data_IF_089421797467
#
_entry.id   IF_089421797467
#
_cell.length_a   1.000
_cell.length_b   1.000
_cell.length_c   1.000
_cell.angle_alpha   90.00
_cell.angle_beta   90.00
_cell.angle_gamma   90.00
#
_symmetry.space_group_name_H-M   'P 1'
#
loop_
_entity.id
_entity.type
_entity.pdbx_description
1 polymer ?
#
# COMPACT_ATOMS: atom_id res chain seq x y z
N UNK A 1 -4.41 15.81 -15.55
CA UNK A 1 -5.07 15.30 -14.70
C UNK A 1 -4.07 15.18 -13.26
N UNK A 2 -4.49 14.64 -11.83
CA UNK A 2 -4.56 14.83 -10.78
C UNK A 2 -4.54 15.70 -9.93
N UNK A 3 -4.13 15.56 -8.76
CA UNK A 3 -4.49 16.28 -7.42
C UNK A 3 -3.51 16.72 -6.53
N UNK A 4 -3.28 18.14 -6.14
CA UNK A 4 -2.51 18.34 -5.50
C UNK A 4 -2.90 19.40 -4.19
N UNK A 5 -2.30 18.80 -2.76
CA UNK A 5 -2.47 19.07 -1.75
C UNK A 5 -2.59 20.95 -1.51
N UNK A 6 -1.52 21.49 -2.51
CA UNK A 6 -1.53 22.91 -2.97
C UNK A 6 -0.47 23.79 -4.03
N UNK A 7 -1.14 24.65 -4.74
CA UNK A 7 -0.61 24.69 -5.94
C UNK A 7 -1.82 23.98 -7.29
N UNK A 8 -1.18 24.34 -8.20
CA UNK A 8 -1.69 23.80 -9.40
C UNK A 8 -0.62 22.86 -10.40
N UNK A 9 0.26 22.01 -9.35
CA UNK A 9 1.24 21.05 -9.90
C UNK A 9 0.58 19.74 -9.44
N UNK A 10 0.27 18.63 -9.73
CA UNK A 10 -0.33 17.39 -9.34
C UNK A 10 1.06 17.02 -8.41
N UNK A 11 0.55 16.61 -7.25
CA UNK A 11 1.52 15.65 -6.42
C UNK A 11 1.28 13.69 -6.60
N UNK A 12 2.15 13.08 -6.70
CA UNK A 12 2.05 11.92 -6.88
C UNK A 12 1.12 10.95 -5.62
N UNK A 13 1.63 11.63 -4.64
CA UNK A 13 1.08 11.32 -3.38
C UNK A 13 -0.77 11.31 -3.10
N UNK A 14 -0.85 12.89 -3.46
CA UNK A 14 -2.54 12.96 -3.18
C UNK A 14 -3.27 12.78 -4.70
N UNK A 15 -2.34 12.81 -5.81
CA UNK A 15 -3.16 12.02 -6.79
C UNK A 15 -3.48 10.64 -6.75
N UNK A 16 -2.19 9.58 -6.23
CA UNK A 16 -2.80 8.41 -5.51
C UNK A 16 -3.78 8.14 -4.71
N UNK A 17 -3.57 8.89 -3.84
CA UNK A 17 -4.64 8.78 -2.77
C UNK A 17 -6.27 9.36 -2.80
N UNK A 18 -6.36 10.46 -3.95
CA UNK A 18 -7.24 10.64 -4.66
C UNK A 18 -8.24 9.19 -5.53
N UNK A 19 -7.22 8.86 -5.89
CA UNK A 19 -7.65 7.55 -7.22
C UNK A 19 -7.70 6.58 -6.39
N UNK A 20 -7.64 6.13 -5.16
CA UNK A 20 -8.20 5.14 -3.95
C UNK A 20 -9.42 5.29 -3.36
N UNK A 21 -9.53 6.87 -3.27
CA UNK A 21 -10.74 7.00 -2.97
C UNK A 21 -12.00 7.49 -4.18
N UNK A 22 -11.50 7.42 -5.00
CA UNK A 22 -12.78 7.36 -6.18
C UNK A 22 -12.91 6.29 -7.28
N UNK A 23 -11.68 5.07 -6.49
CA UNK A 23 -11.88 3.84 -7.42
C UNK A 23 -13.19 2.66 -7.09
N UNK A 24 -14.30 3.30 -6.53
CA UNK A 24 -15.38 3.01 -5.64
C UNK A 24 -16.55 3.57 -6.61
N UNK A 25 -16.10 4.78 -7.25
CA UNK A 25 -17.08 5.38 -7.84
C UNK A 25 -17.15 5.44 -9.36
N UNK A 26 -16.29 4.55 -10.11
CA UNK A 26 -15.84 4.35 -11.06
C UNK A 26 -16.92 4.15 -12.18
N UNK A 27 -18.35 3.46 -11.64
CA UNK A 27 -19.39 3.63 -12.67
C UNK A 27 -19.69 4.57 -13.17
N UNK A 28 -19.61 5.98 -12.21
CA UNK A 28 -20.11 7.01 -13.19
C UNK A 28 -18.45 7.39 -14.17
N UNK A 29 -19.14 7.80 -15.47
CA UNK A 29 -18.71 8.45 -16.43
C UNK A 29 -17.38 8.96 -16.52
N UNK A 30 -17.86 10.61 -15.26
CA UNK A 30 -16.70 11.68 -15.20
C UNK A 30 -15.45 11.22 -14.22
N UNK A 31 -15.87 10.34 -13.28
CA UNK A 31 -15.04 9.79 -12.37
C UNK A 31 -14.20 9.06 -12.96
N UNK A 32 -14.40 8.06 -13.78
CA UNK A 32 -13.61 7.41 -14.83
C UNK A 32 -12.89 8.17 -15.43
N UNK A 33 -13.35 8.83 -16.19
CA UNK A 33 -12.11 9.97 -16.87
C UNK A 33 -11.20 10.71 -15.55
N UNK A 34 -11.57 11.10 -14.96
CA UNK A 34 -10.82 11.87 -13.78
C UNK A 34 -9.70 10.56 -13.23
N UNK A 35 -10.13 9.34 -13.31
CA UNK A 35 -8.78 8.21 -12.61
C UNK A 35 -8.11 8.00 -13.69
N UNK A 36 -8.59 7.87 -15.08
CA UNK A 36 -7.96 7.45 -16.14
C UNK A 36 -6.66 8.58 -16.50
N UNK A 37 -7.37 9.54 -16.19
CA UNK A 37 -6.41 11.04 -16.69
C UNK A 37 -5.46 10.68 -15.30
N UNK A 38 -5.78 10.25 -13.93
CA UNK A 38 -4.65 10.36 -12.83
C UNK A 38 -3.75 9.36 -13.34
N UNK A 39 -4.13 8.01 -13.56
CA UNK A 39 -3.40 6.98 -13.93
C UNK A 39 -2.12 7.30 -14.88
N UNK A 40 -2.67 8.29 -15.84
CA UNK A 40 -1.82 8.77 -16.76
C UNK A 40 -0.36 9.39 -16.12
N UNK A 41 -1.25 10.44 -15.50
CA UNK A 41 -0.24 11.25 -14.94
C UNK A 41 0.69 10.97 -13.80
N UNK A 42 0.25 9.86 -13.00
CA UNK A 42 0.85 8.87 -11.95
C UNK A 42 2.25 8.22 -13.07
N UNK A 43 1.85 8.02 -14.23
CA UNK A 43 2.65 7.19 -15.24
C UNK A 43 3.88 8.24 -15.56
N UNK A 44 3.34 9.34 -16.16
CA UNK A 44 4.30 10.50 -16.27
C UNK A 44 4.99 11.19 -15.33
N UNK A 45 4.85 11.46 -14.49
CA UNK A 45 5.44 11.34 -13.33
C UNK A 45 6.65 10.46 -12.86
N UNK A 46 6.59 9.37 -13.12
CA UNK A 46 7.36 8.26 -12.45
C UNK A 46 8.27 8.55 -12.66
N UNK A 47 9.77 8.41 -12.06
CA UNK A 47 11.06 8.38 -12.48
C UNK A 47 11.97 7.33 -13.17
N UNK A 48 12.81 7.97 -13.82
CA UNK A 48 13.63 7.22 -14.52
C UNK A 48 14.45 5.46 -13.80
N UNK A 49 14.13 5.86 -12.34
CA UNK A 49 14.53 4.48 -11.36
C UNK A 49 13.55 3.80 -10.85
N UNK A 50 12.30 3.49 -11.49
CA UNK A 50 10.85 3.67 -11.39
C UNK A 50 10.39 4.14 -10.13
N UNK A 51 11.05 5.19 -9.50
CA UNK A 51 10.47 5.49 -8.15
C UNK A 51 9.55 6.72 -8.22
N UNK A 52 9.14 7.57 -7.20
CA UNK A 52 8.35 9.25 -7.11
C UNK A 52 9.32 9.99 -6.63
N UNK A 53 8.82 11.03 -6.43
CA UNK A 53 9.68 12.72 -6.04
C UNK A 53 8.13 13.18 -5.47
N UNK A 54 7.95 13.30 -4.36
CA UNK A 54 7.11 14.61 -3.97
C UNK A 54 7.50 15.40 -2.86
N UNK A 55 7.27 16.96 -2.88
CA UNK A 55 7.77 17.67 -2.56
C UNK A 55 9.38 17.90 -2.67
N UNK A 56 9.77 17.93 -3.63
CA UNK A 56 11.52 17.78 -3.88
C UNK A 56 12.42 16.61 -3.54
N UNK A 57 11.66 15.67 -2.85
CA UNK A 57 12.19 14.47 -2.34
C UNK A 57 11.70 12.87 -3.35
N UNK A 58 12.57 11.94 -2.81
CA UNK A 58 12.59 11.10 -4.19
C UNK A 58 12.15 9.97 -2.45
N UNK A 59 11.31 9.45 -2.54
CA UNK A 59 11.00 8.94 -1.07
C UNK A 59 10.07 7.22 -1.57
N UNK A 60 9.97 6.73 -0.65
CA UNK A 60 9.10 5.32 -0.44
C UNK A 60 8.13 5.22 -0.30
N UNK A 61 7.54 6.50 0.40
CA UNK A 61 6.03 6.83 0.80
C UNK A 61 5.50 6.69 -0.14
N UNK A 62 5.76 7.80 -1.53
CA UNK A 62 5.38 8.16 -2.74
C UNK A 62 5.40 6.82 -3.63
N UNK A 63 5.89 6.03 -3.76
CA UNK A 63 5.97 4.73 -4.31
C UNK A 63 5.28 3.11 -3.68
N UNK A 64 5.29 3.47 -2.38
CA UNK A 64 3.69 3.11 -1.56
C UNK A 64 2.36 3.01 -1.94
N UNK A 65 2.64 4.97 -2.07
CA UNK A 65 1.05 5.25 -2.14
C UNK A 65 0.52 5.54 -3.38
N UNK A 66 1.40 5.16 -4.50
CA UNK A 66 1.02 4.76 -6.07
C UNK A 66 0.83 3.05 -6.51
N UNK A 67 1.46 2.30 -5.89
CA UNK A 67 1.01 1.36 -5.56
C UNK A 67 -0.27 0.35 -4.95
N UNK A 68 -0.77 1.28 -4.09
CA UNK A 68 -2.13 0.98 -3.61
C UNK A 68 -3.22 1.55 -4.60
N UNK A 69 -3.03 2.53 -5.10
CA UNK A 69 -3.60 2.84 -6.09
C UNK A 69 -3.69 2.33 -7.40
N UNK A 70 -2.61 1.65 -7.49
CA UNK A 70 -2.82 0.83 -8.81
C UNK A 70 -3.53 -0.39 -8.85
N UNK A 71 -3.39 -1.06 -7.44
CA UNK A 71 -3.83 -2.18 -6.74
C UNK A 71 -4.84 -2.11 -6.94
N UNK A 72 -5.70 -1.54 -6.16
CA UNK A 72 -6.97 -0.64 -5.92
C UNK A 72 -7.76 -0.86 -7.26
N UNK A 73 -7.23 -0.10 -8.20
CA UNK A 73 -7.53 -0.51 -9.77
C UNK A 73 -7.81 -1.53 -10.42
N UNK A 74 -7.10 -2.90 -9.63
CA UNK A 74 -7.07 -4.04 -10.45
C UNK A 74 -5.57 -3.98 -11.35
N UNK A 75 -4.59 -2.66 -11.01
CA UNK A 75 -3.90 -2.59 -12.36
C UNK A 75 -2.40 -3.44 -11.40
N UNK A 76 -1.15 -4.23 -12.13
CA UNK A 76 -0.33 -4.74 -11.49
C UNK A 76 1.03 -3.81 -11.72
N UNK A 77 1.45 -3.40 -10.63
CA UNK A 77 2.30 -2.33 -10.49
C UNK A 77 3.85 -2.98 -11.15
N UNK A 78 4.05 -4.13 -10.97
CA UNK A 78 5.03 -4.93 -11.56
C UNK A 78 5.13 -5.55 -13.11
N UNK A 79 4.11 -5.15 -13.81
CA UNK A 79 3.42 -6.38 -14.85
C UNK A 79 3.56 -4.90 -16.21
N UNK A 80 2.77 -3.75 -15.70
CA UNK A 80 1.86 -2.41 -16.15
C UNK A 80 2.85 -2.20 -16.94
N UNK A 81 3.08 -2.01 -18.65
CA UNK A 81 3.94 -1.29 -19.04
C UNK A 81 3.94 0.71 -19.35
N UNK A 82 3.12 0.99 -18.62
CA UNK A 82 3.04 1.92 -18.02
C UNK A 82 3.63 2.50 -16.96
N UNK A 83 4.34 1.38 -15.95
CA UNK A 83 5.04 1.95 -14.81
C UNK A 83 5.85 0.87 -14.84
N UNK A 84 6.84 0.90 -15.74
CA UNK A 84 8.13 0.24 -16.04
C UNK A 84 8.88 0.78 -16.94
N UNK A 85 9.70 1.53 -16.19
CA UNK A 85 11.12 2.78 -16.60
C UNK A 85 12.24 2.21 -16.67
N UNK A 86 12.81 1.95 -18.04
CA UNK A 86 13.99 1.27 -18.11
C UNK A 86 14.54 -0.07 -17.53
N UNK A 87 13.23 -0.73 -18.08
CA UNK A 87 13.42 -2.08 -17.55
C UNK A 87 13.00 -2.59 -15.59
N UNK A 88 12.67 -1.02 -14.77
CA UNK A 88 12.82 -1.39 -13.48
C UNK A 88 11.01 -1.30 -12.93
N UNK A 89 10.73 -1.73 -12.34
CA UNK A 89 9.37 -1.41 -12.06
C UNK A 89 8.87 -0.62 -10.89
N UNK A 90 7.92 -0.70 -10.68
CA UNK A 90 7.73 0.18 -9.28
C UNK A 90 7.72 -0.20 -8.17
N UNK A 91 7.60 -2.28 -7.97
CA UNK A 91 8.00 -2.58 -6.76
C UNK A 91 9.52 -2.91 -6.79
N UNK A 92 10.28 -2.79 -7.97
CA UNK A 92 11.74 -2.69 -7.93
C UNK A 92 12.18 -1.67 -7.40
N UNK A 93 11.55 -0.41 -7.37
CA UNK A 93 11.94 0.83 -6.80
C UNK A 93 11.40 0.94 -5.18
N UNK A 94 10.74 0.32 -5.16
CA UNK A 94 10.07 0.24 -3.82
C UNK A 94 11.00 -0.65 -2.82
N UNK A 95 11.28 -1.71 -3.05
CA UNK A 95 12.08 -2.93 -2.39
C UNK A 95 13.78 -1.86 -2.29
N UNK A 96 14.14 -0.94 -3.22
CA UNK A 96 15.24 -0.55 -3.26
C UNK A 96 15.70 0.49 -1.46
N UNK A 97 14.29 0.82 -1.20
CA UNK A 97 14.19 1.16 0.34
C UNK A 97 15.00 0.04 1.54
N UNK A 98 14.51 -1.05 1.42
CA UNK A 98 14.30 -1.91 2.61
C UNK A 98 16.28 -2.33 2.45
N UNK A 99 16.02 -2.01 4.05
CA UNK A 99 17.53 -2.11 4.86
C UNK A 99 17.25 -2.20 6.01
N UNK A 100 18.18 -2.84 6.91
CA UNK A 100 18.31 -3.22 7.86
C UNK A 100 16.51 -3.42 8.90
N UNK A 101 16.10 -4.27 8.11
CA UNK A 101 15.31 -5.02 8.67
C UNK A 101 13.55 -4.38 8.36
N UNK A 102 13.43 -2.82 7.77
CA UNK A 102 12.68 -1.57 7.81
C UNK A 102 12.91 -1.40 6.22
N UNK A 103 11.23 -0.27 5.84
CA UNK A 103 11.82 0.75 5.31
C UNK A 103 12.71 2.04 5.80
N UNK A 104 12.87 2.74 4.59
CA UNK A 104 13.57 4.13 4.53
C UNK A 104 12.88 5.16 4.12
N UNK A 105 12.68 6.59 4.74
CA UNK A 105 12.04 7.54 3.53
C UNK A 105 12.73 7.49 2.62
N UNK A 106 14.19 7.53 2.08
CA UNK A 106 15.58 8.07 1.47
C UNK A 106 16.34 6.92 1.49
N UNK A 107 16.53 6.31 -0.28
CA UNK A 107 17.66 5.86 0.09
C UNK A 107 18.92 5.55 1.01
N UNK A 108 19.35 6.37 1.09
CA UNK A 108 20.86 6.79 1.83
C UNK A 108 20.06 6.86 3.84
N UNK A 109 18.74 7.02 3.89
CA UNK A 109 18.11 7.51 5.16
C UNK A 109 18.39 5.47 6.27
N UNK A 110 18.07 5.70 7.18
CA UNK A 110 17.72 4.95 8.01
C UNK A 110 16.49 3.90 7.73
N UNK A 111 15.97 2.91 8.05
CA UNK A 111 14.48 2.38 8.36
C UNK A 111 13.93 3.53 9.36
N UNK A 112 12.90 3.67 9.07
CA UNK A 112 11.86 4.44 9.93
C UNK A 112 10.81 3.66 10.05
N UNK A 113 9.67 4.12 10.93
CA UNK A 113 8.16 3.53 11.24
C UNK A 113 7.08 4.01 10.04
N UNK A 114 7.44 5.13 9.62
CA UNK A 114 6.16 5.33 8.88
C UNK A 114 6.40 5.29 7.36
N UNK A 115 7.74 4.81 6.95
CA UNK A 115 8.14 4.76 6.01
C UNK A 115 7.89 2.87 5.73
N UNK A 116 8.37 1.99 7.14
CA UNK A 116 8.10 0.63 7.17
C UNK A 116 6.51 0.42 7.06
N UNK A 117 6.26 1.05 8.08
CA UNK A 117 4.47 1.14 7.90
C UNK A 117 3.91 0.97 6.14
N UNK A 118 3.99 2.37 5.71
CA UNK A 118 3.44 2.27 4.27
C UNK A 118 4.02 1.47 3.29
N UNK A 119 5.25 0.98 3.26
CA UNK A 119 5.77 -0.23 2.39
C UNK A 119 4.96 -1.06 2.06
N UNK A 120 5.09 -1.63 4.08
CA UNK A 120 4.03 -2.83 4.43
C UNK A 120 2.78 -2.86 3.36
N UNK A 121 1.88 -1.53 3.62
CA UNK A 121 0.46 -1.50 3.28
C UNK A 121 0.49 -1.40 1.76
N UNK A 122 1.75 -1.15 1.00
CA UNK A 122 1.90 -1.11 -0.07
C UNK A 122 2.39 -2.83 -0.56
N UNK A 123 2.55 -3.55 0.11
CA UNK A 123 3.76 -4.90 -0.65
C UNK A 123 2.27 -5.82 -0.12
N UNK A 124 1.54 -5.59 0.95
CA UNK A 124 0.42 -6.18 1.47
C UNK A 124 -1.00 -6.21 0.18
N UNK A 125 -1.27 -4.89 -0.10
CA UNK A 125 -1.93 -4.56 -0.94
C UNK A 125 -1.92 -5.23 -2.57
N UNK A 126 -0.11 -5.22 -2.75
CA UNK A 126 -0.13 -6.13 -3.96
C UNK A 126 -0.32 -7.66 -3.69
N UNK A 127 0.24 -8.06 -2.81
CA UNK A 127 -0.19 -9.77 -2.43
C UNK A 127 -1.58 -9.79 -2.90
N UNK A 128 -2.80 -8.86 -2.15
CA UNK A 128 -3.93 -9.07 -2.44
C UNK A 128 -4.33 -9.24 -3.81
N UNK A 129 -4.19 -8.09 -4.57
CA UNK A 129 -4.09 -8.41 -6.37
C UNK A 129 -3.70 -9.77 -6.93
N UNK A 130 -2.64 -9.98 -6.25
CA UNK A 130 -1.71 -11.27 -6.94
C UNK A 130 -2.76 -12.32 -6.35
N UNK A 131 -3.25 -12.46 -5.26
CA UNK A 131 -3.94 -13.68 -4.43
C UNK A 131 -5.83 -13.65 -5.22
N UNK A 132 -6.15 -12.30 -6.05
CA UNK A 132 -7.72 -12.21 -6.49
C UNK A 132 -8.32 -11.95 -5.33
N UNK A 133 -7.89 -11.17 -4.16
CA UNK A 133 -8.45 -10.61 -3.30
C UNK A 133 -9.24 -8.86 -3.47
N UNK A 134 -10.08 -8.87 -2.69
CA UNK A 134 -10.22 -7.21 -2.80
C UNK A 134 -9.41 -6.40 -1.96
N UNK A 135 -9.30 -4.82 -2.72
CA UNK A 135 -8.01 -3.99 -2.90
C UNK A 135 -7.99 -3.92 -1.03
N UNK A 136 -7.21 -3.50 -0.85
CA UNK A 136 -6.45 -2.91 0.75
C UNK A 136 -7.28 -2.63 1.78
N UNK A 137 -8.28 -1.55 1.23
CA UNK A 137 -8.87 -1.15 1.94
C UNK A 137 -10.68 -1.54 1.93
N UNK A 138 -10.87 -2.78 0.70
CA UNK A 138 -12.05 -3.04 0.89
C UNK A 138 -11.70 -4.98 1.45
N UNK A 139 -12.20 -4.82 2.82
CA UNK A 139 -12.11 -6.13 3.60
C UNK A 139 -13.08 -7.06 3.28
N UNK A 140 -14.19 -6.69 2.65
CA UNK A 140 -15.56 -7.88 2.41
C UNK A 140 -15.33 -9.20 2.18
N UNK A 141 -14.33 -9.46 1.43
CA UNK A 141 -13.91 -10.66 1.51
C UNK A 141 -13.20 -11.01 2.44
N UNK A 142 -12.88 -10.36 3.60
CA UNK A 142 -12.66 -11.56 5.31
C UNK A 142 -14.09 -11.14 5.77
N UNK A 143 -14.67 -10.15 5.87
CA UNK A 143 -16.39 -10.17 6.26
C UNK A 143 -16.52 -11.30 6.27
N UNK A 144 -16.87 -11.88 4.88
CA UNK A 144 -17.57 -12.98 4.73
C UNK A 144 -16.91 -14.28 5.53
N UNK A 145 -16.27 -14.47 5.71
CA UNK A 145 -15.53 -15.56 6.72
C UNK A 145 -15.57 -15.54 8.07
N UNK A 146 -16.19 -14.07 8.71
CA UNK A 146 -16.02 -14.12 9.77
C UNK A 146 -17.50 -14.03 10.48
N UNK A 147 -17.71 -15.38 11.18
CA UNK A 147 -18.91 -15.56 11.92
C UNK A 147 -19.15 -14.27 12.99
N UNK A 148 -19.70 -13.43 13.34
CA UNK A 148 -19.69 -12.81 14.51
C UNK A 148 -19.38 -13.52 15.63
N UNK A 149 -18.38 -13.50 16.29
CA UNK A 149 -19.22 -13.90 17.83
C UNK A 149 -20.29 -13.69 18.44
N UNK A 150 -20.88 -14.47 19.25
CA UNK A 150 -22.39 -14.40 19.60
C UNK A 150 -21.74 -13.54 20.95
N UNK A 151 -22.25 -12.26 21.61
CA UNK A 151 -21.92 -11.21 22.78
C UNK A 151 -21.57 -12.65 23.82
N UNK A 152 -20.63 -12.75 24.35
CA UNK A 152 -20.92 -13.65 25.30
C UNK A 152 -21.35 -12.74 26.59
N UNK A 153 -21.82 -13.43 27.04
CA UNK A 153 -23.31 -12.71 28.80
C UNK A 153 -21.92 -12.01 29.18
N UNK A 154 -22.05 -11.00 29.18
CA UNK A 154 -21.46 -9.93 30.41
C UNK A 154 -21.21 -10.31 31.52
N UNK A 155 -20.30 -10.83 32.09
CA UNK A 155 -19.76 -11.10 33.30
C UNK A 155 -19.82 -9.67 33.57
N UNK A 156 -20.53 -9.35 35.47
CA UNK A 156 -20.62 -7.95 35.61
C UNK A 156 -19.18 -7.39 36.08
N UNK A 157 -19.07 -6.31 35.62
CA UNK A 157 -17.82 -5.13 35.57
C UNK A 157 -17.91 -5.12 36.64
N UNK A 158 -16.15 -5.71 37.57
CA UNK A 158 -15.69 -5.22 38.15
C UNK A 158 -14.69 -4.18 37.70
N UNK A 159 -15.03 -2.64 38.71
CA UNK A 159 -14.55 -1.48 38.87
C UNK A 159 -12.72 -2.07 39.22
N UNK A 160 -12.31 -1.50 37.99
CA UNK A 160 -11.03 -1.26 38.00
C UNK A 160 -10.74 0.03 37.57
N UNK A 161 -9.65 0.60 38.37
CA UNK A 161 -8.77 1.51 38.86
C UNK A 161 -7.82 1.57 37.03
N UNK A 162 -7.51 2.63 37.27
CA UNK A 162 -6.84 3.13 35.46
C UNK A 162 -5.57 2.81 35.43
N UNK A 163 -4.85 2.17 34.90
CA UNK A 163 -3.89 1.11 34.82
C UNK A 163 -3.30 2.07 33.50
N UNK A 164 -2.14 2.08 33.90
CA UNK A 164 -0.68 3.01 33.21
C UNK A 164 -0.98 2.32 31.79
N UNK A 165 -0.99 3.43 30.77
CA UNK A 165 -0.71 3.01 28.96
C UNK A 165 0.59 2.13 29.31
N UNK A 166 0.52 0.43 29.01
CA UNK A 166 1.59 0.26 28.23
C UNK A 166 1.38 0.18 26.78
N UNK A 167 2.31 0.41 25.80
CA UNK A 167 1.89 0.30 24.34
C UNK A 167 2.18 -1.16 23.48
N UNK A 168 2.50 -2.39 24.30
CA UNK A 168 3.00 -3.59 24.06
C UNK A 168 1.83 -4.15 23.28
N UNK A 169 0.48 -3.57 23.36
CA UNK A 169 -0.56 -4.41 22.68
C UNK A 169 -0.40 -4.23 20.74
N UNK A 170 -0.28 -2.81 20.52
CA UNK A 170 0.56 -2.70 18.70
C UNK A 170 1.39 -4.10 18.28
N UNK A 171 2.19 -4.18 18.95
CA UNK A 171 3.34 -4.89 18.43
C UNK A 171 3.02 -6.11 17.95
N UNK A 172 2.28 -6.73 18.63
CA UNK A 172 2.07 -8.27 18.51
C UNK A 172 0.88 -8.35 17.45
N UNK A 173 0.01 -7.18 17.24
CA UNK A 173 -0.54 -7.32 15.97
C UNK A 173 -0.10 -7.45 14.51
N UNK A 174 0.98 -5.97 14.76
CA UNK A 174 1.88 -6.07 13.39
C UNK A 174 2.73 -7.54 13.00
N UNK A 175 3.47 -7.76 14.28
CA UNK A 175 4.55 -8.88 13.79
C UNK A 175 3.99 -10.11 12.93
N UNK A 176 2.63 -10.15 13.49
CA UNK A 176 1.50 -11.35 13.35
C UNK A 176 1.12 -10.93 11.65
N UNK A 177 0.88 -10.03 11.16
CA UNK A 177 0.64 -9.81 9.58
C UNK A 177 1.99 -9.76 8.66
N UNK A 178 3.10 -9.25 9.29
CA UNK A 178 4.32 -9.43 8.46
C UNK A 178 4.93 -10.79 8.60
N UNK A 179 4.64 -11.68 9.48
CA UNK A 179 5.05 -13.36 8.98
C UNK A 179 4.38 -13.94 7.93
N UNK A 180 3.23 -13.08 8.01
CA UNK A 180 2.29 -13.80 7.02
C UNK A 180 2.54 -13.46 5.46
N UNK A 181 2.94 -12.40 5.35
CA UNK A 181 3.14 -11.37 3.91
C UNK A 181 4.66 -12.16 3.98
N UNK A 182 5.75 -11.64 4.46
CA UNK A 182 6.47 -12.68 4.56
C UNK A 182 6.66 -14.09 3.97
N UNK A 183 5.75 -15.10 4.46
CA UNK A 183 5.59 -16.11 3.86
C UNK A 183 5.10 -16.34 2.51
N UNK A 184 4.52 -15.25 2.47
CA UNK A 184 3.59 -16.00 0.83
C UNK A 184 4.45 -14.88 -0.61
N UNK A 185 5.22 -14.21 -0.34
CA UNK A 185 6.70 -13.77 -1.05
C UNK A 185 7.98 -14.86 -1.07
N UNK A 186 7.93 -15.65 0.16
CA UNK A 186 9.16 -16.16 -0.19
C UNK A 186 8.55 -17.62 -1.11
N UNK A 187 7.40 -18.11 -0.89
CA UNK A 187 6.90 -19.09 -1.47
C UNK A 187 6.72 -18.74 -3.08
N UNK A 188 6.27 -17.31 -3.42
CA UNK A 188 5.99 -17.19 -5.11
C UNK A 188 7.99 -16.87 -5.25
N UNK A 189 8.68 -16.78 -4.82
CA UNK A 189 9.88 -16.57 -5.34
C UNK A 189 10.67 -18.20 -5.25
N UNK A 190 10.50 -19.06 -4.93
CA UNK A 190 10.86 -20.34 -4.67
C UNK A 190 9.91 -21.17 -6.06
N UNK A 191 8.54 -21.00 -6.39
CA UNK A 191 7.80 -21.60 -7.51
C UNK A 191 8.85 -20.98 -9.00
N UNK A 192 9.16 -19.59 -8.98
CA UNK A 192 9.82 -18.87 -10.21
C UNK A 192 11.20 -19.83 -9.98
N UNK A 193 11.92 -20.40 -9.55
CA UNK A 193 13.38 -21.04 -9.97
C UNK A 193 12.76 -22.43 -10.32
N UNK A 194 11.82 -22.75 -10.14
CA UNK A 194 11.48 -24.32 -10.89
C UNK A 194 10.57 -24.40 -12.28
N UNK A 195 10.48 -23.27 -12.97
CA UNK A 195 10.28 -23.61 -14.49
C UNK A 195 11.54 -22.92 -14.96
#
# INVERSE_FOLDING_TARGET
>A
GGWALSGDSADPDMTAMAVQALAAYRDDAAVQAAVDKAVQTLSDMQLSDGGYSSWGTVNSESCAQVIIALTTLGIDPAKDSRFIKYGLSLLDALCAYYKDGGFCHTRDGAADDIATEQALCALTAYARLLNGQTALYDMTDLAAGITPAEPDAQEPAEEQEPAAQNGAVVWIVVAAAAAAAGAAVIAASKRRKKE
#
